data_IF_979715753906
#
_entry.id   IF_979715753906
#
_cell.length_a   1.000
_cell.length_b   1.000
_cell.length_c   1.000
_cell.angle_alpha   90.00
_cell.angle_beta   90.00
_cell.angle_gamma   90.00
#
_symmetry.space_group_name_H-M   'P 1'
#
loop_
_entity.id
_entity.type
_entity.pdbx_description
1 polymer ?
#
# COMPACT_ATOMS: atom_id res chain seq x y z
N UNK A 1 19.25 19.59 -14.91
CA UNK A 1 17.91 19.17 -16.16
C UNK A 1 18.22 18.30 -17.32
N UNK A 2 17.98 17.27 -17.06
CA UNK A 2 18.60 16.23 -18.13
C UNK A 2 18.64 16.15 -20.03
N UNK A 3 19.49 16.90 -20.04
CA UNK A 3 19.47 17.10 -21.96
C UNK A 3 20.65 16.61 -22.55
N UNK A 4 21.22 15.29 -22.30
CA UNK A 4 22.73 15.08 -23.38
C UNK A 4 23.19 14.62 -23.78
N UNK A 5 21.90 13.68 -24.23
CA UNK A 5 21.66 13.57 -25.85
C UNK A 5 20.69 14.30 -26.97
N UNK A 6 20.30 14.59 -28.11
CA UNK A 6 19.13 14.81 -28.86
C UNK A 6 18.66 13.30 -29.50
N UNK A 7 18.55 12.74 -29.13
CA UNK A 7 17.92 11.31 -29.27
C UNK A 7 16.64 11.05 -28.78
N UNK A 8 15.78 10.98 -30.04
CA UNK A 8 14.76 10.60 -30.04
C UNK A 8 14.24 9.73 -29.36
N UNK A 9 12.77 9.70 -28.34
CA UNK A 9 12.54 9.28 -27.44
C UNK A 9 12.51 7.32 -28.00
N UNK A 10 12.44 7.17 -28.90
CA UNK A 10 12.40 5.68 -29.74
C UNK A 10 13.47 5.29 -30.33
N UNK A 11 14.32 6.20 -30.36
CA UNK A 11 16.34 5.58 -29.84
C UNK A 11 16.70 5.34 -28.50
N UNK A 12 16.12 6.17 -27.75
CA UNK A 12 16.65 6.41 -26.57
C UNK A 12 16.17 4.77 -25.80
N UNK A 13 15.21 4.37 -26.13
CA UNK A 13 14.27 3.17 -25.33
C UNK A 13 14.97 2.06 -26.18
N UNK A 14 15.22 2.36 -27.63
CA UNK A 14 15.90 1.19 -28.41
C UNK A 14 17.11 0.55 -27.45
N UNK A 15 18.18 1.86 -27.05
CA UNK A 15 19.28 1.65 -26.82
C UNK A 15 19.47 1.24 -25.32
N UNK A 16 18.20 1.53 -24.06
CA UNK A 16 17.78 0.95 -23.18
C UNK A 16 17.51 -0.49 -23.13
N UNK A 17 16.74 -0.92 -23.99
CA UNK A 17 16.41 -2.45 -23.63
C UNK A 17 14.59 -2.11 -23.25
N UNK A 18 14.31 -0.92 -23.10
CA UNK A 18 12.10 -0.60 -22.71
C UNK A 18 11.89 -0.95 -24.01
N UNK A 19 10.50 -1.17 -23.60
CA UNK A 19 9.26 -0.71 -24.57
C UNK A 19 9.16 0.50 -24.45
N UNK A 20 8.83 1.47 -25.15
CA UNK A 20 7.93 2.62 -25.53
C UNK A 20 7.10 2.93 -24.56
N UNK A 21 5.92 1.73 -23.99
CA UNK A 21 4.81 1.89 -23.29
C UNK A 21 5.30 1.83 -21.87
N UNK A 22 6.46 0.66 -21.48
CA UNK A 22 7.34 0.59 -19.97
C UNK A 22 7.79 2.22 -19.76
N UNK A 23 8.60 3.01 -20.89
CA UNK A 23 9.04 4.27 -20.43
C UNK A 23 7.91 5.27 -20.38
N UNK A 24 6.78 5.27 -21.09
CA UNK A 24 5.28 6.32 -20.80
C UNK A 24 4.32 5.87 -19.28
N UNK A 25 4.44 4.57 -19.12
CA UNK A 25 3.88 3.79 -17.97
C UNK A 25 4.54 3.96 -16.23
N UNK A 26 4.08 5.74 -16.06
CA UNK A 26 4.23 5.52 -14.28
C UNK A 26 3.87 4.38 -13.84
N UNK A 27 4.32 3.24 -13.11
CA UNK A 27 2.96 2.39 -12.27
C UNK A 27 2.59 3.11 -11.00
N UNK A 28 1.49 3.08 -10.74
CA UNK A 28 0.87 3.79 -9.47
C UNK A 28 1.37 3.14 -8.29
N UNK A 29 1.79 4.34 -7.57
CA UNK A 29 2.80 3.70 -6.41
C UNK A 29 1.56 3.12 -5.19
N UNK A 30 2.47 1.81 -5.10
CA UNK A 30 1.89 0.41 -3.75
C UNK A 30 0.96 1.55 -2.95
N UNK A 31 1.19 2.77 -2.55
CA UNK A 31 0.55 3.71 -1.75
C UNK A 31 -0.99 3.98 -1.81
N UNK A 32 -0.70 4.83 -3.11
CA UNK A 32 -2.32 4.70 -3.84
C UNK A 32 -3.14 3.92 -3.36
N UNK A 33 -2.73 2.53 -3.60
CA UNK A 33 -3.36 1.76 -3.87
C UNK A 33 -3.88 0.93 -2.63
N UNK A 34 -3.18 1.27 -1.53
CA UNK A 34 -3.84 1.27 0.19
C UNK A 34 -4.14 2.04 0.74
N UNK A 35 -4.20 3.55 0.04
CA UNK A 35 -4.98 4.43 0.85
C UNK A 35 -6.31 3.94 1.36
N UNK A 36 -6.94 3.47 0.35
CA UNK A 36 -8.55 2.95 0.97
C UNK A 36 -8.48 2.40 1.85
N UNK A 37 -8.16 1.35 1.58
CA UNK A 37 -7.47 0.38 3.23
C UNK A 37 -7.00 0.95 4.30
N UNK A 38 -6.46 2.52 4.15
CA UNK A 38 -5.49 3.42 5.13
C UNK A 38 -6.51 3.68 5.81
N UNK A 39 -7.61 4.25 4.86
CA UNK A 39 -9.02 5.61 5.34
C UNK A 39 -9.73 4.47 6.06
N UNK A 40 -10.03 3.13 5.72
CA UNK A 40 -11.04 2.75 6.34
C UNK A 40 -10.66 2.05 7.78
N UNK A 41 -8.82 1.44 8.07
CA UNK A 41 -8.51 0.81 8.78
C UNK A 41 -8.62 1.80 10.10
N UNK A 42 -8.06 3.08 9.50
CA UNK A 42 -7.99 4.30 10.44
C UNK A 42 -9.50 4.73 11.13
N UNK A 43 -10.49 4.32 10.40
CA UNK A 43 -11.76 4.62 10.58
C UNK A 43 -12.45 3.88 11.65
N UNK A 44 -11.78 2.61 11.76
CA UNK A 44 -12.09 1.18 12.51
C UNK A 44 -12.00 1.22 13.62
N UNK A 45 -10.51 1.59 13.52
CA UNK A 45 -9.48 2.01 14.96
C UNK A 45 -9.50 3.13 15.69
N UNK A 46 -10.10 4.14 15.04
CA UNK A 46 -10.29 5.48 16.14
C UNK A 46 -12.08 5.29 16.64
N UNK A 47 -12.74 4.84 16.10
CA UNK A 47 -13.94 3.99 16.76
C UNK A 47 -13.96 2.98 17.92
N UNK A 48 -12.94 2.58 17.66
CA UNK A 48 -12.67 0.62 18.43
C UNK A 48 -11.11 0.83 18.94
N UNK A 49 -10.25 1.38 19.47
CA UNK A 49 -9.08 1.62 19.61
C UNK A 49 -8.34 0.47 20.82
N UNK A 50 -9.87 -0.39 21.70
CA UNK A 50 -8.95 -1.97 21.90
C UNK A 50 -9.09 -3.11 20.90
N UNK A 51 -9.49 -2.61 20.01
CA UNK A 51 -9.67 -4.33 18.88
C UNK A 51 -8.13 -4.05 18.03
N UNK A 52 -7.85 -5.48 18.74
CA UNK A 52 -7.12 -6.35 17.93
C UNK A 52 -7.49 -6.50 15.66
N UNK A 53 -6.24 -6.47 15.24
CA UNK A 53 -6.27 -7.24 13.94
C UNK A 53 -7.34 -7.79 13.36
N UNK A 54 -7.61 -8.96 13.60
CA UNK A 54 -9.31 -9.43 13.65
C UNK A 54 -10.37 -9.25 13.70
N UNK A 55 -10.70 -8.27 14.80
CA UNK A 55 -12.15 -7.72 15.17
C UNK A 55 -12.23 -6.75 14.03
N UNK A 56 -11.00 -5.96 13.55
CA UNK A 56 -10.99 -4.49 12.30
C UNK A 56 -11.15 -5.19 11.03
N UNK A 57 -10.56 -6.20 11.09
CA UNK A 57 -10.61 -7.33 9.78
C UNK A 57 -11.79 -7.60 9.56
N UNK A 58 -12.62 -8.25 10.39
CA UNK A 58 -14.41 -9.04 10.47
C UNK A 58 -15.16 -7.70 10.51
N UNK A 59 -14.83 -6.41 11.16
CA UNK A 59 -15.93 -5.11 11.00
C UNK A 59 -15.80 -4.66 9.00
N UNK A 60 -14.34 -4.25 8.82
CA UNK A 60 -14.54 -4.53 7.45
C UNK A 60 -15.11 -5.40 6.46
N UNK A 61 -15.10 -6.42 6.90
CA UNK A 61 -15.58 -7.63 5.84
C UNK A 61 -17.23 -7.28 5.79
N UNK A 62 -17.58 -6.73 7.06
CA UNK A 62 -19.30 -6.58 7.67
C UNK A 62 -19.44 -5.55 6.43
N UNK A 63 -18.71 -4.32 6.62
CA UNK A 63 -18.39 -3.06 5.03
C UNK A 63 -18.73 -3.71 3.95
N UNK A 64 -18.74 -4.58 4.00
CA UNK A 64 -18.85 -5.24 2.01
C UNK A 64 -17.15 -5.57 1.49
N UNK A 65 -16.05 -4.41 2.27
CA UNK A 65 -15.42 -4.58 1.18
C UNK A 65 -14.52 -6.03 1.26
N UNK A 66 -14.16 -6.04 -0.10
CA UNK A 66 -13.71 -7.69 -0.51
C UNK A 66 -12.06 -7.63 -0.48
N UNK A 67 -11.77 -7.11 0.39
CA UNK A 67 -9.95 -6.79 0.36
C UNK A 67 -9.71 -8.82 1.23
N UNK A 68 -8.43 -8.98 0.82
CA UNK A 68 -8.04 -10.07 1.24
C UNK A 68 -6.73 -9.47 2.49
N UNK A 69 -7.03 -10.50 3.69
CA UNK A 69 -6.74 -10.69 4.96
C UNK A 69 -4.76 -10.07 4.92
N UNK A 70 -4.35 -10.54 4.07
CA UNK A 70 -2.96 -10.50 3.79
C UNK A 70 -2.66 -9.10 3.63
N UNK A 71 -3.74 -8.39 2.72
CA UNK A 71 -3.11 -6.89 2.22
C UNK A 71 -3.49 -6.20 3.35
N UNK A 72 -4.58 -6.50 4.23
CA UNK A 72 -5.00 -5.61 4.89
C UNK A 72 -3.86 -5.94 6.24
N UNK A 73 -3.66 -7.10 6.28
CA UNK A 73 -2.20 -7.39 7.43
C UNK A 73 -1.11 -6.12 7.26
N UNK A 74 -0.73 -6.53 6.02
CA UNK A 74 0.60 -5.72 5.58
C UNK A 74 0.21 -3.72 6.23
N UNK A 75 -0.59 -3.46 5.76
CA UNK A 75 -1.15 -2.05 5.85
C UNK A 75 -1.04 -1.74 7.23
N UNK A 76 -2.46 -2.97 7.91
CA UNK A 76 -2.04 -2.98 9.55
C UNK A 76 -0.80 -2.79 10.33
N UNK A 77 0.42 -3.47 9.74
CA UNK A 77 1.43 -3.15 10.39
C UNK A 77 2.33 -2.38 9.80
N UNK A 78 1.99 -2.13 8.73
CA UNK A 78 3.10 0.00 8.06
C UNK A 78 2.63 0.96 8.97
N UNK A 79 1.40 0.84 9.66
CA UNK A 79 0.67 1.81 9.80
C UNK A 79 0.92 1.45 11.65
N UNK A 80 1.92 0.77 12.17
CA UNK A 80 2.18 0.65 13.81
C UNK A 80 1.08 -0.24 14.16
N UNK A 81 0.28 -0.76 14.13
CA UNK A 81 -1.18 -0.39 14.94
C UNK A 81 -1.49 -1.70 15.35
N UNK A 82 -0.13 -2.44 15.55
CA UNK A 82 0.28 -3.74 15.93
C UNK A 82 0.38 -3.73 17.66
N UNK A 83 -0.63 -3.94 18.83
CA UNK A 83 -0.08 -3.43 20.14
C UNK A 83 0.90 -4.58 20.65
N UNK A 84 2.15 -4.04 20.70
CA UNK A 84 2.93 -5.18 21.47
C UNK A 84 2.60 -5.83 23.04
N UNK A 85 2.71 -6.91 22.66
CA UNK A 85 2.69 -8.01 23.87
C UNK A 85 3.18 -8.01 25.15
N UNK A 86 1.91 -7.14 26.02
CA UNK A 86 3.46 -6.65 27.12
C UNK A 86 3.83 -8.43 27.60
N UNK A 87 5.37 -8.42 28.01
CA UNK A 87 5.88 -9.63 28.44
C UNK A 87 5.61 -9.27 30.04
N UNK A 88 5.21 -10.71 30.00
CA UNK A 88 5.48 -10.57 32.19
C UNK A 88 6.69 -10.23 32.66
N UNK A 89 7.03 -8.96 33.15
CA UNK A 89 8.38 -9.26 33.69
C UNK A 89 8.98 -9.98 34.35
N UNK A 90 9.89 -10.99 34.31
CA UNK A 90 10.35 -12.46 34.91
C UNK A 90 11.00 -11.60 36.17
#
# INVERSE_FOLDING_TARGET
>A
MATEHRLSVTRACRVAGLSRAAYYKVPPLPQEKDAEVIDALNGVVERNGRWGFWKCFDRLRLDGRPWNHKRVWRVYCELGLNIPRRTKRR
#
